data_IF_273920135161
#
_entry.id   IF_273920135161
#
_cell.length_a   1.000
_cell.length_b   1.000
_cell.length_c   1.000
_cell.angle_alpha   90.00
_cell.angle_beta   90.00
_cell.angle_gamma   90.00
#
_symmetry.space_group_name_H-M   'P 1'
#
loop_
_entity.id
_entity.type
_entity.pdbx_description
1 polymer ?
#
# COMPACT_ATOMS: atom_id res chain seq x y z
N UNK A 1 10.99 -2.80 15.67
CA UNK A 1 9.70 -2.79 16.13
C UNK A 1 8.38 -2.49 14.62
N UNK A 2 7.63 -2.86 14.83
CA UNK A 2 6.63 -3.25 13.72
C UNK A 2 5.61 -1.82 13.60
N UNK A 3 5.77 -1.41 12.20
CA UNK A 3 5.25 -0.23 12.24
C UNK A 3 3.45 -0.38 12.50
N UNK A 4 3.09 0.96 13.59
CA UNK A 4 1.16 0.69 13.28
C UNK A 4 1.10 1.01 12.13
N UNK A 5 -0.20 -0.03 11.88
CA UNK A 5 -0.79 0.06 10.41
C UNK A 5 -1.70 1.52 9.65
N UNK A 6 -2.04 2.28 11.09
CA UNK A 6 -2.14 3.36 10.74
C UNK A 6 -1.28 4.52 10.10
N UNK A 7 -0.30 4.15 10.69
CA UNK A 7 0.61 4.79 9.85
C UNK A 7 1.18 4.17 7.93
N UNK A 8 1.17 2.75 8.02
CA UNK A 8 1.03 2.59 6.76
C UNK A 8 -0.08 2.80 6.04
N UNK A 9 -0.86 2.96 6.45
CA UNK A 9 -2.31 3.64 5.77
C UNK A 9 -2.21 4.61 5.21
N UNK A 10 -1.90 5.81 6.17
CA UNK A 10 -1.48 7.04 5.41
C UNK A 10 -0.42 7.30 4.47
N UNK A 11 0.85 6.47 4.69
CA UNK A 11 1.12 6.04 3.60
C UNK A 11 1.22 5.70 1.97
N UNK A 12 0.13 4.88 2.30
CA UNK A 12 -0.55 4.29 0.83
C UNK A 12 -1.36 5.81 0.69
N UNK A 13 -2.60 5.73 1.44
CA UNK A 13 -3.08 7.13 0.74
C UNK A 13 -2.55 8.24 0.33
N UNK A 14 -1.33 8.56 1.48
CA UNK A 14 -0.40 9.61 0.35
C UNK A 14 0.22 9.51 -1.18
N UNK A 15 0.37 8.24 -1.56
CA UNK A 15 1.04 7.58 -2.71
C UNK A 15 -0.04 7.35 -3.34
N UNK A 16 -1.19 6.91 -3.14
CA UNK A 16 -2.07 6.42 -4.57
C UNK A 16 -2.89 8.07 -4.64
N UNK A 17 -2.88 8.93 -3.76
CA UNK A 17 -3.86 10.27 -4.13
C UNK A 17 -2.79 10.84 -4.82
N UNK A 18 -1.49 10.97 -4.64
CA UNK A 18 -0.07 11.52 -5.58
C UNK A 18 -0.52 10.56 -7.32
N UNK A 19 -0.09 9.10 -7.27
CA UNK A 19 -0.04 8.74 -8.08
C UNK A 19 -1.31 9.02 -9.11
N UNK A 20 -2.27 8.67 -8.30
CA UNK A 20 -3.73 8.24 -9.22
C UNK A 20 -4.66 9.59 -9.40
N UNK A 21 -4.44 10.95 -9.02
CA UNK A 21 -4.93 12.34 -8.17
C UNK A 21 -6.28 11.99 -7.92
N UNK A 22 -6.54 11.06 -6.93
CA UNK A 22 -7.68 10.76 -5.81
C UNK A 22 -7.43 11.48 -4.82
N UNK A 23 -8.52 11.40 -4.28
CA UNK A 23 -8.34 12.07 -2.94
C UNK A 23 -8.49 10.93 -1.87
N UNK A 24 -7.16 11.09 -0.81
CA UNK A 24 -6.85 10.67 0.04
C UNK A 24 -8.31 10.08 0.97
N UNK A 25 -8.82 11.48 1.47
CA UNK A 25 -9.71 11.17 2.43
C UNK A 25 -10.53 9.84 2.45
N UNK A 26 -11.43 10.13 0.51
CA UNK A 26 -11.90 8.72 -0.20
C UNK A 26 -11.52 7.20 0.11
N UNK A 27 -9.96 7.11 0.39
CA UNK A 27 -9.10 6.23 0.33
C UNK A 27 -9.23 5.17 1.71
N UNK A 28 -10.43 3.74 2.24
CA UNK A 28 -10.20 3.29 3.47
C UNK A 28 -9.65 1.96 3.07
N UNK A 29 -9.23 1.15 4.24
CA UNK A 29 -9.36 -0.51 4.03
C UNK A 29 -10.27 -0.94 2.81
N UNK A 30 -11.05 -0.78 2.46
CA UNK A 30 -12.02 -1.63 1.77
C UNK A 30 -12.19 -1.49 0.42
N UNK A 31 -11.28 0.01 -0.23
CA UNK A 31 -10.96 0.47 -1.50
C UNK A 31 -10.20 -0.58 -2.20
N UNK A 32 -10.58 -1.26 -3.32
CA UNK A 32 -10.01 -2.02 -3.98
C UNK A 32 -9.39 -1.03 -4.86
N UNK A 33 -8.30 -1.68 -5.31
CA UNK A 33 -7.20 -1.04 -6.56
C UNK A 33 -7.99 -1.09 -7.74
N UNK A 34 -8.01 -1.89 -8.29
CA UNK A 34 -8.58 -2.33 -9.88
C UNK A 34 -10.31 -1.62 -9.80
N UNK A 35 -11.02 -1.64 -9.34
CA UNK A 35 -12.78 -1.67 -9.11
C UNK A 35 -12.90 -0.12 -8.66
N UNK A 36 -12.28 0.62 -7.74
CA UNK A 36 -12.24 1.52 -7.07
C UNK A 36 -11.76 2.66 -7.67
N UNK A 37 -9.67 2.27 -7.83
CA UNK A 37 -9.53 3.29 -7.92
C UNK A 37 -8.87 3.43 -9.39
N UNK A 38 -9.08 2.39 -10.31
CA UNK A 38 -8.77 2.17 -11.43
C UNK A 38 -7.19 1.88 -11.68
N UNK A 39 -6.62 1.59 -10.82
CA UNK A 39 -5.05 1.62 -10.59
C UNK A 39 -4.87 0.00 -11.57
N UNK A 40 -3.56 -0.18 -12.22
CA UNK A 40 -3.14 -1.15 -13.28
C UNK A 40 -2.24 -1.82 -12.05
N UNK A 41 -1.61 -2.86 -12.95
CA UNK A 41 -0.27 -3.08 -12.20
C UNK A 41 0.64 -3.16 -11.81
N UNK A 42 0.92 -1.79 -12.75
CA UNK A 42 1.93 -0.80 -12.53
C UNK A 42 2.18 -0.48 -11.94
N UNK A 43 0.88 0.57 -11.49
CA UNK A 43 0.36 1.44 -10.45
C UNK A 43 0.66 0.55 -8.61
N UNK A 44 0.22 -0.60 -8.96
CA UNK A 44 0.27 -1.39 -7.52
C UNK A 44 1.79 -1.57 -7.71
N UNK A 45 2.37 -2.28 -8.20
CA UNK A 45 4.05 -2.24 -9.04
C UNK A 45 4.62 -1.33 -7.90
N UNK A 46 4.64 -0.11 -8.36
CA UNK A 46 4.92 1.07 -8.12
C UNK A 46 4.64 1.43 -6.15
N UNK A 47 3.54 0.90 -6.03
CA UNK A 47 3.12 1.22 -4.67
C UNK A 47 3.99 0.22 -3.63
N UNK A 48 3.94 -1.05 -4.27
CA UNK A 48 4.71 -2.21 -3.44
C UNK A 48 5.77 -1.32 -3.24
N UNK A 49 6.94 -1.22 -4.48
CA UNK A 49 8.06 -0.62 -4.11
C UNK A 49 8.34 0.37 -3.43
N UNK A 50 7.29 1.24 -3.25
CA UNK A 50 7.04 2.28 -2.38
C UNK A 50 7.65 2.28 -0.64
N UNK A 51 6.47 0.97 -0.55
CA UNK A 51 6.34 0.57 0.42
C UNK A 51 7.74 -0.22 1.45
N UNK A 52 8.17 -1.15 0.25
CA UNK A 52 9.67 -2.28 0.29
C UNK A 52 10.45 -1.06 0.76
N UNK A 53 11.12 -0.25 0.25
CA UNK A 53 11.86 0.94 0.11
C UNK A 53 11.84 2.12 1.23
N UNK A 54 10.38 2.06 1.85
CA UNK A 54 10.14 2.81 2.98
C UNK A 54 10.55 2.34 4.36
N UNK A 55 9.67 0.78 4.03
CA UNK A 55 9.61 -0.12 5.82
C UNK A 55 10.47 -1.04 5.66
N UNK A 56 11.37 -1.40 4.45
CA UNK A 56 12.50 -2.27 4.80
C UNK A 56 11.43 -3.96 4.47
N UNK A 57 10.54 -3.40 3.87
CA UNK A 57 9.56 -5.05 3.76
C UNK A 57 9.68 -6.04 2.16
N UNK A 58 9.67 -7.06 2.40
CA UNK A 58 10.07 -7.79 0.39
C UNK A 58 8.75 -8.32 0.35
N UNK A 59 7.64 -8.04 -0.38
CA UNK A 59 6.92 -8.87 -1.39
C UNK A 59 7.07 -9.09 -2.69
N UNK A 60 6.93 -10.58 -2.69
CA UNK A 60 7.24 -11.62 -4.10
C UNK A 60 6.29 -11.08 -4.83
N UNK A 61 5.93 -11.23 -6.64
CA UNK A 61 5.13 -10.72 -7.24
C UNK A 61 4.21 -11.93 -7.00
N UNK A 62 3.95 -12.89 -6.56
CA UNK A 62 2.90 -13.69 -6.32
C UNK A 62 2.13 -13.35 -4.91
N UNK A 63 2.48 -12.37 -3.80
CA UNK A 63 2.18 -12.11 -3.24
C UNK A 63 1.40 -10.52 -3.43
N UNK A 64 2.02 -9.99 -4.36
CA UNK A 64 1.61 -8.60 -5.05
C UNK A 64 -0.16 -9.06 -5.95
N UNK A 65 0.11 -9.75 -6.38
CA UNK A 65 -0.81 -9.90 -7.19
C UNK A 65 -2.20 -10.07 -6.43
N UNK A 66 -2.19 -10.88 -5.34
CA UNK A 66 -3.16 -11.34 -4.11
C UNK A 66 -3.59 -10.46 -3.07
N UNK A 67 -2.86 -8.83 -3.67
CA UNK A 67 -3.31 -7.94 -3.17
C UNK A 67 -4.79 -6.92 -3.33
N UNK A 68 -5.64 -7.00 -3.34
CA UNK A 68 -7.05 -6.88 -3.92
C UNK A 68 -7.28 -4.90 -3.38
N UNK A 69 -7.17 -5.02 -2.37
CA UNK A 69 -8.26 -3.45 -1.63
C UNK A 69 -6.44 -3.08 -0.75
N UNK A 70 -6.91 -1.82 -0.03
CA UNK A 70 -5.73 -1.59 0.34
C UNK A 70 -5.51 -1.57 2.08
N UNK A 71 -6.53 -2.50 2.68
CA UNK A 71 -6.59 -2.98 3.78
C UNK A 71 -5.53 -3.90 4.14
N UNK A 72 -5.63 -4.95 2.43
CA UNK A 72 -4.93 -6.53 2.51
C UNK A 72 -3.04 -5.60 2.73
N UNK A 73 -3.11 -4.68 1.61
CA UNK A 73 -1.66 -4.25 1.29
C UNK A 73 -0.71 -3.50 2.96
N UNK A 74 -2.10 -2.94 3.40
CA UNK A 74 -1.57 -2.58 4.57
C UNK A 74 -1.24 -3.07 5.74
N UNK A 75 -2.23 -4.62 5.59
CA UNK A 75 -2.17 -5.68 6.97
C UNK A 75 -0.70 -7.00 6.59
N UNK A 76 -0.52 -6.62 4.79
CA UNK A 76 0.43 -7.51 4.94
C UNK A 76 1.80 -6.79 4.84
N UNK A 77 2.24 -5.01 4.91
CA UNK A 77 3.49 -4.42 5.39
C UNK A 77 3.45 -4.48 6.74
N UNK A 78 2.32 -4.14 7.73
CA UNK A 78 2.09 -3.25 8.55
C UNK A 78 2.95 -4.37 9.83
N UNK A 79 3.00 -5.90 9.85
CA UNK A 79 3.24 -6.24 11.21
C UNK A 79 5.10 -6.90 10.24
N UNK A 80 5.62 -6.58 9.13
CA UNK A 80 6.30 -6.81 8.65
C UNK A 80 7.44 -5.75 8.59
N UNK A 81 6.98 -4.53 8.57
CA UNK A 81 7.37 -3.18 8.64
C UNK A 81 8.68 -2.68 9.80
N UNK A 82 9.55 -1.90 9.17
CA UNK A 82 10.41 -2.09 10.86
C UNK A 82 10.78 -0.82 10.22
N UNK A 83 10.69 0.42 11.18
CA UNK A 83 11.15 2.06 11.33
C UNK A 83 12.78 1.62 11.50
N UNK A 84 13.54 2.15 10.18
CA UNK A 84 15.12 2.21 10.71
C UNK A 84 15.19 3.06 12.03
N UNK A 85 15.58 3.29 13.18
CA UNK A 85 16.07 3.99 14.22
C UNK A 85 17.49 4.90 13.11
#
# INVERSE_FOLDING_TARGET
>A
MPVDRDIVLEKVRSHLAEELGVDAGGITDDTHFRDDLEADSLDLYELVMELEDTYGVKMSEQEAEQIVTVGQAVDFVAPRAEVSA
#
